data_IF_796391431191
#
_entry.id   IF_796391431191
#
_cell.length_a   1.000
_cell.length_b   1.000
_cell.length_c   1.000
_cell.angle_alpha   90.00
_cell.angle_beta   90.00
_cell.angle_gamma   90.00
#
_symmetry.space_group_name_H-M   'P 1'
#
loop_
_entity.id
_entity.type
_entity.pdbx_description
1 polymer ?
#
# COMPACT_ATOMS: atom_id res chain seq x y z
N UNK A 1 39.08 -8.64 -7.06
CA UNK A 1 38.42 -8.26 -6.15
C UNK A 1 36.91 -9.48 -6.22
N UNK A 2 37.09 -10.17 -4.91
CA UNK A 2 36.01 -11.51 -5.57
C UNK A 2 34.48 -10.96 -5.64
N UNK A 3 33.34 -11.44 -6.27
CA UNK A 3 32.39 -11.16 -6.75
C UNK A 3 31.54 -10.53 -5.74
N UNK A 4 31.48 -11.49 -4.47
CA UNK A 4 30.88 -11.25 -3.15
C UNK A 4 31.11 -10.07 -2.42
N UNK A 5 32.65 -9.38 -2.98
CA UNK A 5 32.73 -8.37 -2.17
C UNK A 5 32.10 -7.10 -3.04
N UNK A 6 32.13 -7.25 -3.84
CA UNK A 6 31.83 -6.00 -5.18
C UNK A 6 29.66 -5.99 -4.83
N UNK A 7 29.48 -7.54 -4.56
CA UNK A 7 27.68 -6.99 -4.17
C UNK A 7 27.61 -6.54 -3.25
N UNK A 8 28.61 -6.77 -2.07
CA UNK A 8 28.23 -6.38 -1.02
C UNK A 8 28.37 -4.71 -1.30
N UNK A 9 29.63 -4.20 -1.99
CA UNK A 9 29.89 -2.63 -1.27
C UNK A 9 28.72 -1.75 -2.99
N UNK A 10 28.15 -2.46 -3.65
CA UNK A 10 27.12 -1.85 -4.66
C UNK A 10 25.60 -2.15 -3.79
N UNK A 11 25.56 -2.61 -2.91
CA UNK A 11 24.28 -2.92 -1.88
C UNK A 11 24.48 -1.67 -0.70
N UNK A 12 25.63 -1.65 -0.32
CA UNK A 12 25.39 -0.78 0.66
C UNK A 12 25.54 0.72 -0.11
N UNK A 13 26.05 1.18 -1.40
CA UNK A 13 25.88 2.58 -2.04
C UNK A 13 24.47 2.53 -2.46
N UNK A 14 23.92 1.37 -2.95
CA UNK A 14 22.29 1.66 -2.94
C UNK A 14 21.45 2.08 -1.85
N UNK A 15 21.96 1.37 -0.46
CA UNK A 15 21.40 1.58 0.79
C UNK A 15 21.31 3.39 1.06
N UNK A 16 22.31 3.50 1.32
CA UNK A 16 22.97 4.99 0.94
C UNK A 16 22.22 6.03 0.04
N UNK A 17 22.23 5.64 -1.20
CA UNK A 17 21.68 6.30 -2.16
C UNK A 17 19.96 5.79 -1.86
N UNK A 18 19.10 4.98 -1.38
CA UNK A 18 17.89 4.98 -0.99
C UNK A 18 17.10 5.97 0.38
N UNK A 19 18.30 5.56 1.31
CA UNK A 19 17.96 5.89 2.68
C UNK A 19 17.96 7.22 2.76
N UNK A 20 19.13 8.00 2.02
CA UNK A 20 19.31 9.02 2.31
C UNK A 20 18.12 10.27 1.75
N UNK A 21 17.02 9.97 1.53
CA UNK A 21 15.77 10.89 1.30
C UNK A 21 14.97 10.84 2.45
N UNK A 22 14.91 9.70 3.75
CA UNK A 22 14.65 9.88 4.19
C UNK A 22 14.62 10.88 5.20
N UNK A 23 15.94 11.39 5.15
CA UNK A 23 16.53 12.97 6.20
C UNK A 23 16.42 13.97 4.88
N UNK A 24 16.36 15.43 5.67
CA UNK A 24 16.40 15.33 7.08
C UNK A 24 15.18 14.82 7.98
N UNK A 25 15.83 14.05 8.93
CA UNK A 25 14.57 13.32 10.22
C UNK A 25 15.21 14.23 11.23
N UNK A 26 13.78 14.13 12.32
CA UNK A 26 14.11 14.80 13.47
C UNK A 26 15.30 14.65 14.22
N UNK A 27 15.77 13.17 13.95
CA UNK A 27 17.23 13.12 14.90
C UNK A 27 18.44 13.75 14.05
N UNK A 28 18.02 13.77 12.81
CA UNK A 28 19.50 14.57 12.01
C UNK A 28 18.71 15.57 10.65
N UNK A 29 18.32 17.13 11.77
CA UNK A 29 17.24 17.98 10.79
C UNK A 29 18.52 18.70 9.50
N UNK A 30 20.05 18.44 9.26
CA UNK A 30 20.76 19.02 8.54
C UNK A 30 20.78 18.02 7.22
N UNK A 31 20.32 19.25 6.16
CA UNK A 31 20.11 18.58 4.84
C UNK A 31 21.64 18.21 4.11
N UNK A 32 22.62 18.10 4.93
CA UNK A 32 24.06 17.83 4.49
C UNK A 32 24.73 17.07 5.48
N UNK A 33 25.93 16.09 5.34
CA UNK A 33 26.78 15.05 5.57
C UNK A 33 27.58 15.37 4.86
N UNK A 34 28.77 16.01 6.07
CA UNK A 34 30.11 16.54 5.86
C UNK A 34 30.04 17.65 5.34
N UNK A 35 29.26 18.70 5.19
CA UNK A 35 29.11 19.76 3.70
C UNK A 35 28.75 19.52 2.84
N UNK A 36 28.55 17.91 2.32
CA UNK A 36 27.78 17.79 1.26
C UNK A 36 25.97 17.59 1.37
N UNK A 37 25.61 18.06 0.21
CA UNK A 37 23.93 18.08 0.39
C UNK A 37 23.34 16.23 0.09
N UNK A 38 22.44 16.10 0.77
CA UNK A 38 21.74 14.60 0.97
C UNK A 38 21.34 13.92 -0.78
N UNK A 39 20.99 15.34 -1.62
CA UNK A 39 20.89 14.87 -3.04
C UNK A 39 22.12 14.44 -3.68
N UNK A 40 23.72 14.90 -3.55
CA UNK A 40 24.70 14.80 -4.01
C UNK A 40 24.96 13.76 -3.51
N UNK A 41 25.30 13.58 -2.46
CA UNK A 41 25.00 11.81 -1.82
C UNK A 41 24.26 10.80 -2.52
N UNK A 42 23.05 11.15 -2.50
CA UNK A 42 22.07 10.28 -3.44
C UNK A 42 22.75 10.13 -4.85
N UNK A 43 23.19 10.86 -5.82
CA UNK A 43 23.48 10.86 -6.86
C UNK A 43 25.09 9.85 -7.02
N UNK A 44 25.92 10.74 -6.16
CA UNK A 44 26.96 9.46 -6.09
C UNK A 44 27.30 8.25 -6.35
N UNK A 45 26.32 8.04 -4.96
CA UNK A 45 25.97 6.88 -4.37
C UNK A 45 25.69 5.87 -5.03
N UNK A 46 24.86 6.63 -6.26
CA UNK A 46 23.83 5.62 -7.31
C UNK A 46 25.22 5.48 -8.19
N UNK A 47 25.54 6.40 -9.09
CA UNK A 47 26.27 6.75 -10.07
C UNK A 47 27.74 5.35 -9.84
N UNK A 48 27.81 5.46 -8.37
CA UNK A 48 29.13 4.06 -8.03
C UNK A 48 28.47 2.78 -8.02
N UNK A 49 27.40 2.78 -7.39
CA UNK A 49 26.41 1.39 -7.10
C UNK A 49 26.22 1.02 -8.76
N UNK A 50 25.67 1.69 -9.57
CA UNK A 50 25.74 1.35 -11.00
C UNK A 50 26.95 0.88 -12.07
N UNK A 51 28.02 2.15 -11.82
CA UNK A 51 29.27 1.10 -12.11
C UNK A 51 29.64 0.01 -11.47
N UNK A 52 29.80 -0.44 -10.62
CA UNK A 52 29.84 -1.76 -9.98
C UNK A 52 28.47 -2.60 -10.14
N UNK A 53 27.39 -2.42 -10.38
CA UNK A 53 26.33 -3.73 -11.00
C UNK A 53 26.27 -4.15 -12.59
N UNK A 54 28.09 -3.59 -13.62
CA UNK A 54 28.34 -4.18 -14.84
C UNK A 54 28.78 -4.97 -14.30
N UNK A 55 29.66 -4.82 -13.17
CA UNK A 55 30.82 -5.89 -12.65
C UNK A 55 30.53 -7.26 -11.75
N UNK A 56 28.89 -7.11 -11.84
CA UNK A 56 28.07 -8.46 -10.55
C UNK A 56 27.91 -9.54 -11.62
N UNK A 57 28.38 -10.75 -10.98
CA UNK A 57 27.92 -11.78 -11.92
C UNK A 57 27.34 -12.54 -10.34
N UNK A 58 26.16 -12.60 -10.16
CA UNK A 58 25.58 -12.52 -8.37
C UNK A 58 24.28 -12.64 -7.89
N UNK A 59 24.24 -12.94 -6.66
CA UNK A 59 22.83 -12.31 -5.73
C UNK A 59 23.17 -10.75 -5.71
N UNK A 60 22.19 -10.67 -6.73
CA UNK A 60 21.76 -9.09 -7.40
C UNK A 60 20.73 -8.85 -6.78
N UNK A 61 19.35 -9.32 -6.36
CA UNK A 61 18.44 -9.22 -5.77
C UNK A 61 18.48 -7.73 -4.66
N UNK A 62 18.70 -8.16 -3.82
CA UNK A 62 18.74 -6.77 -3.27
C UNK A 62 19.41 -5.03 -3.30
N UNK A 63 20.16 -5.35 -4.58
CA UNK A 63 20.32 -3.92 -5.13
C UNK A 63 19.18 -3.47 -6.10
N UNK A 64 19.11 -4.41 -6.87
CA UNK A 64 18.17 -4.33 -7.78
C UNK A 64 17.04 -3.62 -7.18
N UNK A 65 16.33 -4.31 -6.09
CA UNK A 65 15.09 -4.39 -5.52
C UNK A 65 15.22 -2.40 -4.88
N UNK A 66 16.22 -2.11 -4.47
CA UNK A 66 16.47 -0.60 -4.03
C UNK A 66 16.60 0.51 -5.03
N UNK A 67 16.91 -0.09 -6.20
CA UNK A 67 17.37 0.67 -7.56
C UNK A 67 16.40 1.08 -7.98
N UNK A 68 14.96 -0.18 -7.96
CA UNK A 68 13.63 -0.23 -8.48
C UNK A 68 13.12 0.74 -7.34
N UNK A 69 12.89 0.36 -5.85
CA UNK A 69 12.30 1.45 -5.32
C UNK A 69 12.72 2.55 -5.44
N UNK A 70 14.08 3.27 -5.66
CA UNK A 70 14.66 4.56 -6.05
C UNK A 70 13.77 5.27 -7.11
N UNK A 71 13.77 4.38 -8.18
CA UNK A 71 13.11 4.61 -9.77
C UNK A 71 11.52 4.95 -9.53
N UNK A 72 11.13 4.25 -8.56
CA UNK A 72 9.46 4.39 -8.30
C UNK A 72 9.47 6.04 -7.37
N UNK A 73 10.10 6.42 -6.77
CA UNK A 73 10.08 7.12 -5.76
C UNK A 73 10.26 8.58 -6.82
N UNK A 74 11.20 8.37 -7.74
CA UNK A 74 11.35 9.51 -9.07
C UNK A 74 10.43 9.84 -9.68
N UNK A 75 9.55 8.91 -9.65
CA UNK A 75 8.24 8.56 -10.54
C UNK A 75 8.50 8.18 -12.09
N UNK A 76 9.78 7.28 -11.88
CA UNK A 76 9.82 6.91 -13.35
C UNK A 76 9.39 5.00 -13.24
N UNK A 77 7.97 5.10 -13.96
CA UNK A 77 7.55 4.12 -13.89
C UNK A 77 8.00 2.82 -15.37
N UNK A 78 8.86 3.20 -16.20
CA UNK A 78 9.71 2.76 -17.14
C UNK A 78 10.49 1.80 -16.46
N UNK A 79 11.64 2.47 -15.67
CA UNK A 79 12.51 2.00 -14.82
C UNK A 79 12.11 1.39 -14.05
N UNK A 80 11.43 1.61 -13.30
CA UNK A 80 10.72 1.03 -11.92
C UNK A 80 10.29 -0.37 -12.45
N UNK A 81 9.84 -0.55 -13.99
CA UNK A 81 8.90 -2.29 -13.91
C UNK A 81 10.19 -2.49 -14.32
N UNK A 82 10.90 -2.34 -15.61
CA UNK A 82 12.07 -2.65 -15.61
C UNK A 82 13.12 -3.48 -14.69
N UNK A 83 13.60 -2.50 -13.80
CA UNK A 83 14.46 -3.09 -12.41
C UNK A 83 13.08 -4.17 -11.75
N UNK A 84 12.31 -4.05 -11.51
CA UNK A 84 11.10 -5.06 -11.15
C UNK A 84 11.37 -6.23 -11.24
N UNK A 85 11.05 -6.30 -12.58
CA UNK A 85 11.48 -7.77 -14.07
C UNK A 85 12.76 -8.29 -13.42
N UNK A 86 13.86 -7.65 -13.24
CA UNK A 86 15.18 -7.84 -13.01
C UNK A 86 15.56 -8.24 -11.93
N UNK A 87 15.07 -7.69 -11.28
CA UNK A 87 15.07 -8.05 -9.48
C UNK A 87 14.15 -9.57 -9.57
N UNK A 88 12.95 -9.39 -9.55
CA UNK A 88 11.88 -11.00 -10.58
C UNK A 88 12.79 -12.34 -10.28
N UNK A 89 13.29 -12.09 -11.64
CA UNK A 89 13.90 -12.86 -12.93
C UNK A 89 15.22 -13.53 -11.91
N UNK A 90 15.95 -12.43 -11.37
CA UNK A 90 17.12 -13.17 -10.75
C UNK A 90 16.89 -13.90 -9.24
N UNK A 91 15.77 -13.35 -8.91
CA UNK A 91 15.17 -13.93 -7.26
C UNK A 91 15.08 -15.47 -7.92
N UNK A 92 14.42 -15.56 -9.24
CA UNK A 92 13.80 -17.12 -9.71
C UNK A 92 14.76 -17.93 -9.83
N UNK A 93 16.06 -17.08 -10.39
CA UNK A 93 17.51 -17.72 -10.85
C UNK A 93 18.32 -18.52 -10.08
N UNK A 94 18.37 -18.25 -8.72
CA UNK A 94 18.99 -18.34 -7.46
C UNK A 94 18.04 -19.28 -6.64
N UNK A 95 16.74 -19.44 -6.88
CA UNK A 95 15.87 -20.17 -6.25
C UNK A 95 14.96 -19.83 -4.89
N UNK A 96 14.97 -18.36 -4.80
CA UNK A 96 14.58 -17.80 -3.97
C UNK A 96 13.40 -17.28 -3.73
N UNK A 97 12.65 -17.23 -4.49
CA UNK A 97 11.32 -17.50 -4.78
C UNK A 97 10.53 -18.33 -4.16
N UNK A 98 11.22 -19.65 -4.05
CA UNK A 98 10.18 -20.95 -3.12
C UNK A 98 10.86 -20.69 -1.59
N UNK A 99 9.56 -20.74 -1.42
CA UNK A 99 9.60 -20.83 0.47
C UNK A 99 9.95 -22.28 0.98
N UNK A 100 10.42 -22.46 1.86
CA UNK A 100 10.79 -23.77 2.34
C UNK A 100 10.30 -23.92 4.10
N UNK A 101 9.12 -24.57 4.52
CA UNK A 101 9.02 -24.49 5.46
C UNK A 101 10.21 -25.06 6.58
N UNK A 102 10.24 -24.84 7.70
CA UNK A 102 11.24 -25.21 9.09
C UNK A 102 10.52 -26.26 9.54
N UNK A 103 10.77 -26.86 10.58
CA UNK A 103 10.31 -28.03 11.27
C UNK A 103 10.75 -27.03 12.83
N UNK A 104 11.16 -26.32 12.81
CA UNK A 104 11.42 -25.57 14.38
C UNK A 104 11.24 -24.30 14.02
N UNK A 105 10.47 -23.52 15.27
CA UNK A 105 10.56 -21.67 15.66
C UNK A 105 11.91 -20.90 14.97
N UNK A 106 12.69 -21.73 15.31
CA UNK A 106 13.90 -20.47 15.02
C UNK A 106 13.94 -20.02 13.66
N UNK A 107 13.87 -21.77 13.22
CA UNK A 107 14.57 -22.02 11.96
C UNK A 107 13.61 -21.26 11.05
N UNK A 108 12.21 -21.65 11.60
CA UNK A 108 10.78 -20.66 11.13
C UNK A 108 11.10 -19.25 10.63
N UNK A 109 11.68 -18.43 11.73
CA UNK A 109 11.35 -16.95 11.72
C UNK A 109 12.90 -16.87 10.70
N UNK A 110 13.68 -17.56 10.81
CA UNK A 110 15.24 -17.76 9.33
C UNK A 110 14.43 -17.59 8.10
N UNK A 111 13.49 -18.57 7.95
CA UNK A 111 13.78 -18.82 6.18
C UNK A 111 12.37 -17.79 5.96
N UNK A 112 11.45 -17.51 6.81
CA UNK A 112 10.65 -15.96 6.59
C UNK A 112 11.48 -15.29 6.04
N UNK A 113 12.41 -14.76 7.12
CA UNK A 113 13.29 -13.51 6.86
C UNK A 113 13.99 -13.45 5.26
N UNK A 114 14.48 -14.66 5.15
CA UNK A 114 15.17 -14.64 3.70
C UNK A 114 14.65 -14.75 2.59
N UNK A 115 13.05 -15.16 2.92
CA UNK A 115 11.40 -14.96 1.74
C UNK A 115 11.46 -13.76 1.77
N UNK A 116 11.37 -12.96 2.95
CA UNK A 116 10.62 -11.42 2.48
C UNK A 116 11.27 -10.75 1.85
N UNK A 117 12.39 -10.68 0.89
CA UNK A 117 12.84 -9.71 -0.09
C UNK A 117 11.60 -9.86 -1.30
N UNK A 118 11.55 -11.30 -2.07
CA UNK A 118 11.00 -12.12 -2.47
C UNK A 118 9.46 -11.67 -2.09
N UNK A 119 8.91 -11.71 -1.06
CA UNK A 119 7.47 -11.08 -0.39
C UNK A 119 7.00 -10.24 -1.02
N UNK A 120 8.22 -8.89 -1.00
CA UNK A 120 7.94 -7.74 -1.27
C UNK A 120 8.25 -7.32 -3.08
N UNK A 121 9.11 -8.15 -3.22
CA UNK A 121 8.95 -7.93 -4.89
C UNK A 121 7.30 -8.32 -5.87
N UNK A 122 6.73 -9.58 -4.81
CA UNK A 122 5.42 -9.74 -5.40
C UNK A 122 4.43 -8.79 -5.20
N UNK A 123 4.73 -8.34 -3.95
CA UNK A 123 3.33 -7.10 -3.55
C UNK A 123 4.06 -5.79 -4.88
N UNK A 124 5.21 -5.83 -4.63
CA UNK A 124 4.90 -4.39 -6.00
C UNK A 124 4.63 -4.54 -7.09
N UNK A 125 4.81 -6.16 -7.52
CA UNK A 125 4.51 -6.66 -9.09
C UNK A 125 3.15 -6.67 -9.06
N UNK A 126 2.54 -6.74 -8.01
CA UNK A 126 1.25 -6.54 -8.04
C UNK A 126 0.16 -5.37 -7.87
N UNK A 127 1.20 -4.17 -7.61
CA UNK A 127 0.48 -3.40 -7.35
C UNK A 127 0.88 -2.24 -9.31
N UNK A 128 1.18 -3.11 -10.33
CA UNK A 128 1.70 -2.61 -11.54
C UNK A 128 -0.02 -2.62 -11.98
N UNK A 129 -0.13 -1.92 -13.10
CA UNK A 129 -1.62 -1.49 -13.87
C UNK A 129 -1.40 -3.26 -14.68
N UNK A 130 -0.28 -4.10 -14.67
CA UNK A 130 0.07 -4.61 -15.77
C UNK A 130 -0.11 -6.46 -15.39
N UNK A 131 -0.11 -7.11 -16.21
CA UNK A 131 0.21 -8.88 -15.94
C UNK A 131 0.91 -9.01 -15.03
N UNK A 132 1.35 -9.28 -13.53
CA UNK A 132 2.43 -9.63 -12.69
C UNK A 132 2.94 -10.32 -13.32
N UNK A 133 4.40 -10.11 -13.35
CA UNK A 133 5.72 -11.17 -13.64
C UNK A 133 5.86 -11.89 -12.83
N UNK A 134 5.67 -12.17 -11.62
CA UNK A 134 6.16 -13.33 -10.64
C UNK A 134 4.85 -14.29 -10.74
N UNK A 135 3.90 -14.35 -11.52
CA UNK A 135 2.64 -15.28 -11.13
C UNK A 135 1.99 -14.69 -10.05
N UNK A 136 1.08 -16.08 -9.82
CA UNK A 136 0.54 -16.11 -8.15
C UNK A 136 1.42 -16.94 -7.09
N UNK A 137 1.30 -16.74 -6.37
CA UNK A 137 1.71 -17.48 -4.86
C UNK A 137 0.79 -18.66 -4.61
N UNK A 138 1.34 -19.92 -4.48
CA UNK A 138 0.14 -20.63 -3.75
C UNK A 138 0.45 -20.48 -2.79
N UNK A 139 -0.49 -21.03 -1.52
CA UNK A 139 -1.11 -21.20 -0.76
C UNK A 139 -0.19 -21.83 0.38
N UNK A 140 0.76 -22.74 0.15
CA UNK A 140 1.85 -23.00 0.62
C UNK A 140 3.34 -22.46 0.56
N UNK A 141 3.33 -21.67 -0.34
CA UNK A 141 4.51 -20.74 -0.44
C UNK A 141 4.42 -19.02 0.05
N UNK A 142 3.16 -19.11 1.10
CA UNK A 142 2.90 -18.14 1.89
C UNK A 142 3.18 -18.69 3.19
N UNK A 143 4.06 -18.17 3.79
CA UNK A 143 4.71 -18.38 5.43
C UNK A 143 3.57 -18.22 6.37
N UNK A 144 3.73 -19.43 7.56
CA UNK A 144 2.98 -19.49 8.33
C UNK A 144 2.86 -18.32 9.77
N UNK A 145 2.03 -17.61 10.01
CA UNK A 145 1.56 -16.20 10.35
C UNK A 145 1.72 -16.98 11.98
N UNK A 146 1.08 -17.53 12.09
CA UNK A 146 1.23 -18.31 13.77
C UNK A 146 2.00 -18.04 14.44
N UNK A 147 3.27 -17.67 14.15
CA UNK A 147 4.30 -16.71 14.81
C UNK A 147 3.94 -16.24 16.43
N UNK A 148 4.26 -16.35 17.55
CA UNK A 148 3.46 -15.38 18.74
C UNK A 148 5.40 -15.89 19.41
N UNK A 149 5.20 -14.27 19.71
CA UNK A 149 4.88 -12.79 19.10
C UNK A 149 5.18 -12.70 17.88
N UNK A 150 4.75 -11.50 16.84
CA UNK A 150 4.51 -11.89 15.67
C UNK A 150 6.15 -11.15 15.14
N UNK A 151 6.26 -11.71 14.31
CA UNK A 151 7.81 -11.74 13.27
C UNK A 151 8.33 -9.75 12.53
N UNK A 152 8.94 -9.16 12.61
CA UNK A 152 9.42 -8.18 12.08
C UNK A 152 9.05 -8.38 10.56
N UNK A 153 8.01 -7.46 9.93
CA UNK A 153 7.51 -7.53 8.63
C UNK A 153 6.04 -8.43 8.21
N UNK A 154 5.47 -8.97 9.06
CA UNK A 154 4.33 -10.30 9.48
C UNK A 154 3.14 -9.49 8.50
N UNK A 155 3.06 -7.93 8.16
CA UNK A 155 2.00 -7.41 7.63
C UNK A 155 1.99 -7.53 6.29
N UNK A 156 3.39 -7.55 5.41
CA UNK A 156 3.43 -8.14 4.08
C UNK A 156 3.50 -9.57 4.07
N UNK A 157 3.17 -10.79 4.82
CA UNK A 157 2.40 -11.60 4.64
C UNK A 157 0.90 -12.20 4.77
N UNK A 158 0.26 -10.97 5.17
CA UNK A 158 -0.79 -10.67 4.95
C UNK A 158 -1.31 -9.68 3.65
N UNK A 159 -0.50 -8.80 3.51
CA UNK A 159 -0.69 -8.07 2.21
C UNK A 159 -0.33 -8.96 0.92
N UNK A 160 0.48 -10.12 0.84
CA UNK A 160 0.31 -11.48 -0.23
C UNK A 160 -1.08 -12.34 0.26
N UNK A 161 -1.47 -12.60 0.98
CA UNK A 161 -2.84 -12.99 1.20
C UNK A 161 -4.19 -12.21 0.53
N UNK A 162 -3.81 -10.89 1.22
CA UNK A 162 -4.92 -10.27 0.75
C UNK A 162 -4.99 -10.16 -1.12
N UNK A 163 -3.76 -10.01 -1.25
CA UNK A 163 -3.37 -9.88 -3.15
C UNK A 163 -3.99 -11.74 -3.70
N UNK A 164 -3.87 -12.45 -3.07
CA UNK A 164 -3.95 -13.48 -3.48
C UNK A 164 -5.71 -13.52 -3.48
N UNK A 165 -5.95 -13.35 -2.71
CA UNK A 165 -7.57 -13.14 -2.30
C UNK A 165 -8.28 -12.63 -3.64
N UNK A 166 -7.72 -11.35 -3.86
CA UNK A 166 -8.19 -10.31 -4.38
C UNK A 166 -8.25 -11.14 -6.15
N UNK A 167 -6.64 -11.62 -6.86
CA UNK A 167 -6.41 -12.52 -7.89
C UNK A 167 -7.65 -13.19 -8.10
N UNK A 168 -7.81 -14.49 -7.04
CA UNK A 168 -8.38 -15.36 -7.17
C UNK A 168 -10.17 -14.72 -7.20
N UNK A 169 -10.63 -13.62 -6.92
CA UNK A 169 -11.86 -13.31 -6.78
C UNK A 169 -12.09 -12.42 -8.10
N UNK A 170 -11.32 -11.26 -8.47
CA UNK A 170 -11.45 -10.71 -9.33
C UNK A 170 -11.76 -10.82 -10.74
N UNK A 171 -12.69 -10.30 -11.61
CA UNK A 171 -13.05 -10.74 -12.68
C UNK A 171 -12.26 -10.35 -13.73
N UNK A 172 -12.46 -11.17 -15.07
CA UNK A 172 -11.80 -11.32 -16.02
C UNK A 172 -11.39 -10.03 -16.71
N UNK A 173 -10.08 -9.57 -16.65
CA UNK A 173 -9.80 -8.34 -17.67
C UNK A 173 -10.31 -7.98 -18.46
N UNK A 174 -10.84 -6.27 -18.87
CA UNK A 174 -11.73 -5.58 -19.43
C UNK A 174 -13.08 -6.21 -19.72
N UNK A 175 -14.02 -6.81 -18.26
CA UNK A 175 -15.10 -6.74 -17.92
C UNK A 175 -15.44 -5.23 -17.77
N UNK A 176 -16.85 -5.22 -18.22
CA UNK A 176 -18.00 -4.02 -17.35
C UNK A 176 -17.48 -3.80 -16.44
N UNK A 177 -18.32 -3.30 -15.42
CA UNK A 177 -18.20 -2.90 -14.24
C UNK A 177 -19.56 -3.91 -13.81
N UNK A 178 -19.31 -4.37 -12.97
CA UNK A 178 -20.66 -5.71 -12.13
C UNK A 178 -21.06 -4.85 -10.88
N UNK A 179 -22.03 -4.83 -10.23
CA UNK A 179 -22.31 -3.95 -8.81
C UNK A 179 -22.40 -4.94 -8.21
N UNK A 180 -23.08 -6.05 -8.85
CA UNK A 180 -23.31 -7.07 -8.25
C UNK A 180 -22.56 -7.86 -7.73
N UNK A 181 -21.31 -7.92 -8.54
CA UNK A 181 -20.36 -8.51 -8.63
C UNK A 181 -18.85 -8.20 -7.37
N UNK A 182 -19.51 -6.78 -7.54
CA UNK A 182 -18.50 -5.98 -6.71
C UNK A 182 -18.95 -6.24 -5.44
N UNK A 183 -20.42 -6.22 -4.72
CA UNK A 183 -20.99 -6.90 -4.03
C UNK A 183 -20.38 -7.54 -3.42
N UNK A 184 -20.35 -8.93 -3.79
CA UNK A 184 -20.50 -10.38 -3.67
C UNK A 184 -19.27 -10.60 -3.19
N UNK A 185 -17.87 -9.64 -3.99
CA UNK A 185 -16.63 -10.01 -3.14
C UNK A 185 -16.39 -9.00 -2.58
N UNK A 186 -16.64 -7.64 -1.83
CA UNK A 186 -16.50 -7.39 -0.51
C UNK A 186 -17.41 -8.33 0.31
N UNK A 187 -18.20 -9.02 0.19
CA UNK A 187 -19.08 -9.99 0.89
C UNK A 187 -17.81 -11.12 1.37
N UNK A 188 -17.40 -11.88 0.49
CA UNK A 188 -16.29 -12.89 0.35
C UNK A 188 -15.24 -12.09 1.32
N UNK A 189 -14.58 -10.83 1.12
CA UNK A 189 -13.53 -10.21 2.02
C UNK A 189 -13.88 -10.25 3.89
N UNK A 190 -14.88 -9.83 3.64
CA UNK A 190 -15.53 -10.04 4.91
C UNK A 190 -15.89 -11.17 5.88
N UNK A 191 -16.38 -12.44 4.77
CA UNK A 191 -16.47 -13.49 5.65
C UNK A 191 -15.25 -14.53 5.20
N UNK A 192 -14.61 -14.24 4.29
CA UNK A 192 -13.33 -15.40 4.50
C UNK A 192 -11.80 -14.89 4.41
N UNK A 193 -11.72 -14.00 4.28
CA UNK A 193 -10.54 -13.06 4.49
C UNK A 193 -10.17 -12.69 5.59
N UNK A 194 -11.39 -11.66 5.77
CA UNK A 194 -10.86 -10.98 7.45
C UNK A 194 -11.23 -11.28 8.70
N UNK A 195 -11.68 -12.69 8.89
CA UNK A 195 -11.93 -13.89 10.13
C UNK A 195 -10.52 -14.74 10.03
N UNK A 196 -9.64 -14.95 9.07
CA UNK A 196 -8.49 -14.88 9.32
C UNK A 196 -7.66 -14.45 9.90
N UNK A 197 -7.45 -12.85 9.99
CA UNK A 197 -6.55 -12.11 10.76
C UNK A 197 -6.21 -12.33 11.91
N UNK A 198 -5.20 -12.96 12.09
CA UNK A 198 -4.84 -12.51 13.99
C UNK A 198 -5.23 -11.51 14.65
N UNK A 199 -5.52 -11.67 15.91
CA UNK A 199 -5.91 -10.62 17.01
C UNK A 199 -5.37 -9.47 17.11
N UNK A 200 -4.15 -9.39 16.77
CA UNK A 200 -2.84 -8.35 16.56
C UNK A 200 -2.97 -7.90 15.01
N UNK A 201 -3.76 -7.87 14.13
CA UNK A 201 -3.85 -7.61 13.14
C UNK A 201 -5.62 -6.94 12.67
N UNK A 202 -6.24 -7.71 13.19
CA UNK A 202 -7.15 -7.52 13.25
C UNK A 202 -7.87 -6.14 13.12
N UNK A 203 -8.98 -5.58 12.49
CA UNK A 203 -9.60 -4.18 12.15
C UNK A 203 -9.36 -3.42 13.15
N UNK A 204 -9.77 -3.76 14.51
CA UNK A 204 -9.81 -3.37 15.85
C UNK A 204 -8.89 -4.30 16.76
N UNK A 205 -7.49 -4.00 16.66
CA UNK A 205 -6.46 -4.72 17.39
C UNK A 205 -6.18 -5.02 18.72
N UNK A 206 -6.03 -6.13 19.33
CA UNK A 206 -5.31 -6.73 20.65
C UNK A 206 -3.76 -5.82 20.74
N UNK A 207 -3.86 -4.63 21.73
CA UNK A 207 -2.78 -3.94 22.06
C UNK A 207 -1.57 -4.52 22.73
N UNK A 208 -1.92 -5.66 23.51
CA UNK A 208 -1.38 -5.96 24.70
C UNK A 208 0.32 -6.25 24.30
N UNK A 209 0.61 -6.13 23.23
CA UNK A 209 1.74 -6.64 22.72
C UNK A 209 2.56 -5.07 22.14
N UNK A 210 2.05 -4.16 22.52
CA UNK A 210 2.36 -2.34 21.72
C UNK A 210 3.48 -2.16 22.45
N UNK A 211 3.84 -2.60 24.02
CA UNK A 211 5.21 -2.37 24.67
C UNK A 211 6.51 -3.15 24.30
N UNK A 212 6.10 -4.06 23.96
CA UNK A 212 7.53 -5.44 24.05
C UNK A 212 7.69 -5.16 22.05
N UNK A 213 6.72 -4.74 21.36
CA UNK A 213 7.03 -4.52 20.07
C UNK A 213 6.55 -3.25 19.68
N UNK A 214 7.46 -2.25 19.49
CA UNK A 214 7.02 -1.03 18.93
C UNK A 214 6.94 -1.22 17.70
N UNK A 215 7.70 -1.68 16.73
CA UNK A 215 6.93 -1.83 15.28
C UNK A 215 5.38 -2.40 14.62
N UNK A 216 4.63 -2.83 15.71
CA UNK A 216 3.69 -4.06 15.70
C UNK A 216 2.83 -2.50 15.17
N UNK A 217 2.35 -1.29 15.87
CA UNK A 217 1.71 -0.45 15.68
C UNK A 217 1.50 0.00 14.49
N UNK A 218 2.71 -0.14 13.46
CA UNK A 218 3.10 0.12 11.93
C UNK A 218 2.67 -0.54 11.21
N UNK A 219 3.14 -2.08 11.30
CA UNK A 219 2.73 -2.99 10.65
C UNK A 219 1.45 -2.99 10.72
N UNK A 220 0.28 -2.98 11.71
CA UNK A 220 -1.46 -2.78 11.68
C UNK A 220 -1.79 -1.60 10.68
N UNK A 221 -0.95 -0.52 10.81
CA UNK A 221 -1.54 0.86 9.71
C UNK A 221 -1.24 0.21 8.50
N UNK A 222 0.00 -0.18 8.20
CA UNK A 222 0.32 -1.04 7.35
C UNK A 222 -0.54 -2.09 6.38
N UNK A 223 -0.85 -2.31 7.36
CA UNK A 223 -2.36 -3.45 6.67
C UNK A 223 -3.21 -3.26 6.60
N UNK A 224 -3.78 -2.33 7.35
CA UNK A 224 -4.88 -1.57 7.71
C UNK A 224 -5.18 -0.87 6.24
N UNK A 225 -4.32 0.32 5.73
CA UNK A 225 -4.29 1.06 4.46
C UNK A 225 -3.99 -0.02 3.50
N UNK A 226 -3.72 -1.04 3.35
CA UNK A 226 -3.65 -2.00 2.55
C UNK A 226 -5.05 -3.10 2.11
N UNK A 227 -5.52 -3.15 3.11
CA UNK A 227 -7.00 -3.54 3.42
C UNK A 227 -8.09 -2.48 2.86
N UNK A 228 -8.28 -1.27 3.03
CA UNK A 228 -9.02 -0.38 2.91
C UNK A 228 -8.84 0.24 1.21
N UNK A 229 -7.67 0.18 1.21
CA UNK A 229 -7.33 1.03 -0.32
C UNK A 229 -7.89 -0.44 -1.27
N UNK A 230 -7.86 -1.70 -0.81
CA UNK A 230 -8.03 -2.87 -1.79
C UNK A 230 -9.94 -2.74 -1.86
N UNK A 231 -10.60 -2.32 -0.93
CA UNK A 231 -11.82 -1.55 -0.97
C UNK A 231 -12.57 -0.77 -1.76
N UNK A 232 -11.31 0.26 -1.55
CA UNK A 232 -11.26 1.34 -2.46
C UNK A 232 -11.59 0.99 -3.86
N UNK A 233 -10.53 0.17 -4.64
CA UNK A 233 -10.00 -0.32 -5.58
C UNK A 233 -11.83 -1.16 -6.44
N UNK A 234 -12.06 -2.48 -5.41
CA UNK A 234 -13.36 -2.69 -5.83
C UNK A 234 -14.50 -1.79 -6.47
N UNK A 235 -14.50 -0.79 -5.28
CA UNK A 235 -15.93 -0.20 -5.28
C UNK A 235 -15.79 1.83 -6.36
N UNK A 236 -14.53 1.71 -6.43
CA UNK A 236 -13.91 3.02 -7.67
C UNK A 236 -14.59 2.81 -9.21
N UNK A 237 -15.32 1.88 -9.31
CA UNK A 237 -16.04 1.96 -10.39
C UNK A 237 -17.45 2.53 -10.29
N UNK A 238 -17.51 2.39 -9.56
CA UNK A 238 -19.23 3.44 -9.10
C UNK A 238 -18.89 4.76 -9.19
N UNK A 239 -17.95 5.37 -9.25
CA UNK A 239 -17.74 6.89 -9.52
C UNK A 239 -17.73 7.18 -10.93
N UNK A 240 -17.29 6.05 -11.84
CA UNK A 240 -16.90 6.31 -13.46
C UNK A 240 -18.59 5.89 -14.32
N UNK A 241 -19.99 5.44 -13.40
CA UNK A 241 -21.09 5.11 -13.71
C UNK A 241 -22.18 5.92 -14.77
N UNK A 242 -21.96 5.93 -16.00
CA UNK A 242 -23.18 6.68 -16.34
C UNK A 242 -24.15 7.32 -15.98
N UNK A 243 -24.89 7.97 -16.12
CA UNK A 243 -26.01 8.41 -15.57
C UNK A 243 -27.00 7.67 -16.50
N UNK A 244 -27.23 7.49 -17.78
CA UNK A 244 -27.13 6.10 -18.88
C UNK A 244 -27.95 4.93 -18.17
N UNK A 245 -26.42 4.49 -17.86
CA UNK A 245 -26.20 3.32 -17.65
C UNK A 245 -26.73 2.82 -16.49
N UNK A 246 -26.76 3.74 -15.10
CA UNK A 246 -27.94 3.73 -13.98
C UNK A 246 -28.60 3.59 -13.84
N UNK A 247 -29.75 4.24 -15.11
CA UNK A 247 -31.06 4.04 -15.48
C UNK A 247 -31.75 3.37 -16.08
N UNK A 248 -30.51 2.59 -16.97
CA UNK A 248 -30.90 0.82 -17.08
C UNK A 248 -31.19 0.04 -16.23
N UNK A 249 -30.11 0.22 -15.10
CA UNK A 249 -29.76 -1.28 -14.32
C UNK A 249 -31.22 -1.21 -13.48
N UNK A 250 -31.39 -2.56 -13.65
CA UNK A 250 -32.64 -3.26 -12.79
C UNK A 250 -32.71 -2.19 -11.34
N UNK A 251 -34.16 -2.25 -10.28
CA UNK A 251 -34.56 -1.57 -9.58
C UNK A 251 -33.37 -2.12 -8.01
N UNK A 252 -33.14 -3.56 -8.27
CA UNK A 252 -32.46 -4.39 -6.82
C UNK A 252 -31.21 -4.11 -7.25
N UNK A 253 -30.76 -3.66 -8.61
CA UNK A 253 -29.08 -3.40 -8.60
C UNK A 253 -28.54 -2.59 -8.26
N UNK A 254 -29.71 -0.48 -8.78
CA UNK A 254 -29.30 0.18 -8.41
C UNK A 254 -29.75 0.56 -6.94
N UNK A 255 -30.30 0.02 -6.14
CA UNK A 255 -30.96 -0.06 -4.91
C UNK A 255 -29.05 -0.22 -3.88
N UNK A 256 -27.91 -1.15 -4.82
CA UNK A 256 -26.67 -1.22 -4.07
C UNK A 256 -26.36 0.14 -4.41
N UNK A 257 -26.03 1.01 -5.44
CA UNK A 257 -24.83 2.19 -5.42
C UNK A 257 -25.38 3.21 -4.69
N UNK A 258 -26.05 3.28 -3.69
CA UNK A 258 -25.73 4.17 -2.74
C UNK A 258 -24.98 3.72 -1.56
N UNK A 259 -25.19 2.29 -1.56
CA UNK A 259 -24.40 0.77 -0.33
C UNK A 259 -22.99 0.95 -0.47
N UNK A 260 -22.43 0.80 -2.09
CA UNK A 260 -21.53 0.75 -2.21
C UNK A 260 -20.30 2.47 -2.28
N UNK A 261 -21.39 3.19 -2.63
CA UNK A 261 -20.64 4.35 -2.82
C UNK A 261 -19.65 5.05 -0.85
N UNK A 262 -20.86 4.71 -0.20
CA UNK A 262 -21.03 4.31 0.91
C UNK A 262 -19.78 3.80 1.54
N UNK A 263 -19.68 2.64 1.50
CA UNK A 263 -18.12 2.03 1.73
C UNK A 263 -16.98 2.74 0.63
N UNK A 264 -17.20 3.09 -0.67
CA UNK A 264 -16.26 3.21 -0.66
C UNK A 264 -15.86 4.40 -0.14
N UNK A 265 -16.34 5.61 0.63
CA UNK A 265 -16.43 6.87 1.04
C UNK A 265 -15.44 6.67 2.57
N UNK A 266 -16.26 5.66 3.31
CA UNK A 266 -15.89 4.98 4.61
C UNK A 266 -14.51 4.10 4.66
N UNK A 267 -13.92 3.84 3.50
CA UNK A 267 -12.88 3.15 3.07
C UNK A 267 -11.82 3.90 2.84
N UNK A 268 -12.26 4.93 2.25
CA UNK A 268 -11.08 5.90 1.44
C UNK A 268 -10.87 7.21 2.80
N UNK A 269 -11.46 7.28 3.47
CA UNK A 269 -11.89 8.21 5.09
C UNK A 269 -10.70 7.44 5.79
N UNK A 270 -10.57 5.65 5.95
CA UNK A 270 -10.09 5.04 6.84
C UNK A 270 -8.55 4.71 6.16
N UNK A 271 -7.99 4.59 5.28
CA UNK A 271 -6.96 5.09 4.56
C UNK A 271 -6.49 6.56 4.92
N UNK A 272 -6.87 7.34 5.20
CA UNK A 272 -6.19 8.83 5.72
C UNK A 272 -6.30 8.68 6.77
N UNK A 273 -6.93 8.43 7.44
CA UNK A 273 -6.73 8.08 8.94
C UNK A 273 -5.85 7.54 9.50
N UNK A 274 -5.84 6.09 9.36
CA UNK A 274 -4.36 5.51 9.14
C UNK A 274 -3.01 6.24 8.73
N UNK A 275 -2.88 7.11 7.57
CA UNK A 275 -2.17 8.01 6.91
C UNK A 275 -1.69 8.65 7.92
N UNK A 276 -2.72 9.43 8.66
CA UNK A 276 -2.59 10.40 10.02
C UNK A 276 -1.99 9.77 10.87
N UNK A 277 -2.16 8.60 11.47
CA UNK A 277 -2.14 8.21 12.82
C UNK A 277 -0.48 7.31 12.38
N UNK A 278 -0.28 6.91 10.98
CA UNK A 278 1.54 6.74 10.60
C UNK A 278 2.17 8.12 10.65
N UNK A 279 1.96 9.20 10.15
CA UNK A 279 2.52 10.03 10.60
C UNK A 279 3.17 10.91 12.33
N UNK A 280 1.70 10.45 12.76
CA UNK A 280 2.04 10.89 14.37
C UNK A 280 2.75 9.52 14.97
N UNK A 281 3.28 8.67 14.42
CA UNK A 281 4.09 7.41 14.98
C UNK A 281 5.20 7.53 14.42
N UNK A 282 6.15 8.04 13.44
CA UNK A 282 7.53 7.64 12.78
C UNK A 282 7.90 9.39 13.19
N UNK A 283 7.44 10.33 13.59
CA UNK A 283 7.87 11.44 13.25
C UNK A 283 7.84 12.12 11.60
N UNK A 284 7.07 11.41 11.11
CA UNK A 284 6.82 12.01 9.52
C UNK A 284 7.50 10.97 8.33
N UNK A 285 8.47 9.64 8.93
CA UNK A 285 9.36 9.23 7.86
C UNK A 285 8.75 8.09 7.20
N UNK A 286 8.01 7.61 7.54
CA UNK A 286 7.12 6.15 7.51
C UNK A 286 6.13 6.60 6.19
N UNK A 287 5.81 7.83 6.25
CA UNK A 287 4.48 8.53 4.94
C UNK A 287 5.34 9.23 4.13
N UNK A 288 6.76 9.39 3.36
CA UNK A 288 7.67 9.84 2.45
C UNK A 288 7.78 8.26 1.77
N UNK A 289 7.23 6.87 2.16
CA UNK A 289 7.19 5.76 1.31
C UNK A 289 5.81 5.20 0.18
N UNK A 290 6.17 5.43 -1.02
CA UNK A 290 5.38 5.20 -1.95
C UNK A 290 4.09 3.88 -1.96
N UNK A 291 4.51 3.35 -1.11
CA UNK A 291 3.41 2.02 -0.57
C UNK A 291 2.28 3.15 0.05
N UNK A 292 2.39 4.18 0.47
CA UNK A 292 1.64 4.74 1.17
C UNK A 292 1.54 6.50 1.16
N UNK A 293 2.38 6.80 0.19
CA UNK A 293 1.77 8.09 -0.58
C UNK A 293 0.61 7.74 -2.02
N UNK A 294 1.00 6.52 -2.67
CA UNK A 294 -0.24 6.40 -3.77
C UNK A 294 -1.15 6.02 -3.42
N UNK A 295 -1.59 5.19 -2.07
CA UNK A 295 -2.96 4.57 -1.63
C UNK A 295 -3.64 5.61 -0.57
N UNK A 296 -2.75 6.79 -0.29
CA UNK A 296 -3.27 8.22 0.37
C UNK A 296 -3.69 8.71 -0.47
N UNK A 297 -3.00 9.22 -1.64
CA UNK A 297 -3.41 10.23 -2.62
C UNK A 297 -4.92 9.98 -3.66
N UNK A 298 -5.08 8.40 -4.02
CA UNK A 298 -5.94 8.10 -4.53
C UNK A 298 -6.89 8.16 -3.83
N UNK A 299 -7.02 7.38 -2.56
CA UNK A 299 -8.41 7.48 -1.06
C UNK A 299 -8.67 9.48 -1.27
N UNK A 300 -7.87 9.91 -1.09
CA UNK A 300 -8.19 11.61 -0.96
C UNK A 300 -8.80 11.88 -2.12
N UNK A 301 -8.89 11.25 -3.34
CA UNK A 301 -9.04 11.92 -4.72
C UNK A 301 -10.31 11.57 -4.78
N UNK A 302 -10.58 10.04 -4.35
CA UNK A 302 -11.96 9.07 -3.93
C UNK A 302 -13.14 10.22 -3.26
N UNK A 303 -12.65 10.24 -1.97
CA UNK A 303 -13.47 11.02 -1.15
C UNK A 303 -13.64 12.11 -1.58
N UNK A 304 -12.76 13.22 -2.00
CA UNK A 304 -13.42 14.57 -2.52
C UNK A 304 -14.08 14.29 -3.92
N UNK A 305 -13.79 13.42 -4.72
CA UNK A 305 -14.95 12.86 -5.88
C UNK A 305 -16.15 12.62 -5.37
N UNK A 306 -16.24 11.79 -4.17
CA UNK A 306 -17.83 11.63 -3.50
C UNK A 306 -18.24 12.72 -2.72
N UNK A 307 -17.79 13.59 -1.82
CA UNK A 307 -17.73 14.52 -1.95
C UNK A 307 -18.58 15.94 -2.25
N UNK A 308 -17.85 15.49 -3.83
CA UNK A 308 -18.62 16.96 -4.85
C UNK A 308 -19.86 15.94 -5.19
N UNK A 309 -19.92 15.32 -5.38
CA UNK A 309 -21.13 14.59 -5.64
C UNK A 309 -22.67 14.95 -4.74
N UNK A 310 -22.86 16.50 -4.72
CA UNK A 310 -23.90 16.68 -3.90
C UNK A 310 -25.31 16.00 -3.58
N UNK A 311 -25.52 14.86 -4.90
CA UNK A 311 -26.62 13.99 -4.83
C UNK A 311 -26.61 12.58 -3.91
N UNK A 312 -24.92 12.63 -2.85
CA UNK A 312 -25.38 11.77 -2.24
C UNK A 312 -26.12 11.58 -0.91
N UNK A 313 -27.30 11.45 -0.80
CA UNK A 313 -27.90 11.11 0.57
C UNK A 313 -26.53 10.31 1.29
N UNK A 314 -25.89 10.85 1.92
CA UNK A 314 -25.59 10.08 3.19
C UNK A 314 -26.02 9.51 3.73
N UNK A 315 -27.36 9.55 3.77
CA UNK A 315 -28.16 9.09 4.62
C UNK A 315 -29.19 7.37 4.21
N UNK A 316 -28.25 6.36 3.69
CA UNK A 316 -28.87 4.87 3.81
C UNK A 316 -28.94 4.72 5.39
N UNK A 317 -30.47 4.93 5.28
CA UNK A 317 -31.65 4.10 5.97
C UNK A 317 -31.52 3.06 6.67
N UNK A 318 -30.91 2.29 5.24
CA UNK A 318 -31.55 0.70 5.53
C UNK A 318 -30.42 -0.15 5.01
N UNK A 319 -29.19 0.52 5.49
CA UNK A 319 -27.91 -0.44 5.02
C UNK A 319 -27.77 -1.87 6.28
N UNK A 320 -28.39 -2.61 6.32
CA UNK A 320 -28.54 -3.82 7.17
C UNK A 320 -28.07 -4.41 5.71
N UNK A 321 -26.12 -4.95 6.01
CA UNK A 321 -25.23 -5.87 5.72
C UNK A 321 -25.96 -6.95 6.72
N UNK A 322 -27.40 -7.72 7.40
CA UNK A 322 -27.87 -8.43 8.35
C UNK A 322 -27.14 -9.47 8.54
N UNK A 323 -25.75 -10.16 8.09
CA UNK A 323 -25.53 -11.45 8.13
C UNK A 323 -23.72 -11.55 7.61
N UNK A 324 -22.92 -10.40 7.64
CA UNK A 324 -21.56 -10.31 7.75
C UNK A 324 -20.91 -10.61 9.22
N UNK A 325 -19.99 -11.67 9.24
CA UNK A 325 -19.22 -11.70 9.99
C UNK A 325 -18.46 -11.06 10.68
N UNK A 326 -17.49 -9.93 9.87
CA UNK A 326 -16.62 -8.80 10.46
C UNK A 326 -17.22 -7.72 9.26
N UNK A 327 -17.80 -6.84 9.77
CA UNK A 327 -17.66 -5.56 8.64
C UNK A 327 -16.95 -4.30 9.14
N UNK A 328 -16.36 -4.21 8.18
CA UNK A 328 -14.85 -3.39 8.05
C UNK A 328 -15.56 -1.65 8.57
N UNK A 329 -16.78 -1.79 9.03
CA UNK A 329 -17.46 -0.40 8.61
C UNK A 329 -18.70 0.00 10.03
N UNK A 330 -18.48 -1.53 10.96
CA UNK A 330 -19.95 -1.36 11.70
C UNK A 330 -19.98 0.17 12.63
N UNK A 331 -18.48 0.37 13.15
CA UNK A 331 -18.29 1.47 13.32
C UNK A 331 -18.14 3.03 13.31
N UNK A 332 -17.64 2.98 12.08
CA UNK A 332 -17.82 4.10 11.03
C UNK A 332 -18.59 4.22 10.00
N UNK A 333 -20.01 3.51 9.68
CA UNK A 333 -20.63 4.15 8.77
C UNK A 333 -21.61 4.66 9.23
N UNK A 334 -22.11 4.55 10.37
CA UNK A 334 -23.41 5.91 11.17
C UNK A 334 -22.47 7.01 10.83
N UNK A 335 -21.31 7.35 11.44
CA UNK A 335 -21.00 8.78 11.72
C UNK A 335 -20.16 9.28 10.77
N UNK A 336 -19.94 9.08 9.63
CA UNK A 336 -19.11 9.84 8.61
C UNK A 336 -20.06 11.22 8.10
N UNK A 337 -19.65 12.28 8.81
CA UNK A 337 -20.18 13.90 8.71
C UNK A 337 -19.18 14.26 7.70
N UNK A 338 -19.84 15.28 6.51
CA UNK A 338 -18.94 15.95 5.40
C UNK A 338 -18.35 16.94 6.08
N UNK A 339 -18.33 17.59 7.21
CA UNK A 339 -17.23 18.51 8.45
C UNK A 339 -16.20 17.53 8.41
N UNK A 340 -16.18 16.44 8.96
CA UNK A 340 -14.91 15.45 8.99
C UNK A 340 -14.05 14.80 8.22
N UNK A 341 -14.92 14.96 6.83
CA UNK A 341 -14.20 14.01 5.72
C UNK A 341 -13.30 15.26 5.10
N UNK A 342 -14.09 16.79 5.19
CA UNK A 342 -13.05 17.42 4.63
C UNK A 342 -11.75 18.09 5.41
N UNK A 343 -12.35 17.66 7.02
CA UNK A 343 -10.74 18.24 7.83
C UNK A 343 -10.13 17.32 7.61
N UNK A 344 -9.93 16.01 7.13
CA UNK A 344 -9.25 14.75 6.98
C UNK A 344 -8.57 15.20 5.90
N UNK A 345 -8.88 15.72 4.86
CA UNK A 345 -8.69 15.70 3.47
C UNK A 345 -7.72 17.20 3.42
N UNK A 346 -8.15 18.31 4.13
CA UNK A 346 -7.47 19.06 4.72
C UNK A 346 -6.25 18.61 5.57
N UNK A 347 -5.62 18.16 6.37
CA UNK A 347 -4.72 17.22 7.04
C UNK A 347 -4.24 16.65 6.19
N UNK A 348 -4.67 15.90 5.23
CA UNK A 348 -3.77 15.07 5.13
C UNK A 348 -3.21 15.67 3.30
N UNK A 349 -3.46 16.38 3.02
CA UNK A 349 -3.27 18.03 2.36
C UNK A 349 -1.95 18.29 3.39
N UNK A 350 -2.06 18.64 3.92
CA UNK A 350 -1.00 19.74 4.50
C UNK A 350 0.37 18.59 4.98
N UNK A 351 0.26 17.70 5.39
CA UNK A 351 0.95 16.19 5.82
C UNK A 351 1.96 16.17 4.41
N UNK A 352 0.95 16.04 3.14
CA UNK A 352 1.54 15.13 1.76
C UNK A 352 2.23 17.02 1.38
N UNK A 353 2.36 18.08 1.99
CA UNK A 353 3.02 19.44 1.35
C UNK A 353 4.01 18.85 2.31
N UNK A 354 4.02 19.01 3.90
CA UNK A 354 5.29 18.39 4.37
C UNK A 354 6.31 17.74 3.76
N UNK A 355 5.86 16.44 3.08
CA UNK A 355 6.76 15.47 2.58
C UNK A 355 7.13 15.74 0.90
N UNK A 356 6.36 17.00 0.36
CA UNK A 356 7.09 17.37 -0.99
C UNK A 356 8.69 17.40 -0.78
N UNK A 357 9.26 18.37 -0.09
CA UNK A 357 10.54 18.80 0.33
C UNK A 357 11.26 18.24 -0.31
N UNK A 358 10.90 16.56 0.19
CA UNK A 358 12.09 15.58 -0.11
C UNK A 358 11.87 14.28 -1.25
N UNK A 359 10.35 14.44 -1.16
CA UNK A 359 9.60 13.12 -2.27
C UNK A 359 8.56 13.77 -3.50
N UNK A 360 9.30 13.58 -4.79
CA UNK A 360 8.39 13.93 -6.18
C UNK A 360 7.09 13.53 -6.00
N UNK A 361 7.00 12.09 -5.73
CA UNK A 361 5.53 11.56 -5.67
C UNK A 361 4.66 12.30 -4.61
N UNK A 362 5.07 12.96 -3.19
CA UNK A 362 4.87 13.77 -2.43
C UNK A 362 4.27 14.68 -2.85
N UNK A 363 4.97 15.61 -3.43
CA UNK A 363 4.65 17.09 -3.90
C UNK A 363 3.77 16.50 -4.97
N UNK A 364 3.75 15.71 -6.42
CA UNK A 364 3.05 15.46 -7.39
C UNK A 364 1.24 15.39 -6.68
N UNK A 365 1.52 14.47 -5.77
CA UNK A 365 0.24 14.23 -4.90
C UNK A 365 -0.43 15.16 -4.44
N UNK A 366 0.54 15.97 -3.49
CA UNK A 366 -0.08 17.72 -2.64
C UNK A 366 -0.44 18.94 -4.08
N UNK A 367 0.12 19.05 -4.95
CA UNK A 367 -0.38 19.64 -5.89
C UNK A 367 -1.39 19.38 -6.69
N UNK A 368 -1.79 18.15 -7.21
CA UNK A 368 -2.81 17.64 -7.67
C UNK A 368 -3.97 17.37 -6.81
N UNK A 369 -3.69 16.73 -5.28
CA UNK A 369 -4.82 17.60 -4.37
C UNK A 369 -5.66 18.72 -4.48
N UNK A 370 -4.50 19.62 -3.82
CA UNK A 370 -4.94 20.47 -3.59
C UNK A 370 -5.98 21.56 -4.84
N UNK A 371 -5.23 21.48 -6.33
CA UNK A 371 -6.34 21.44 -7.42
C UNK A 371 -7.73 20.88 -7.13
N UNK A 372 -7.75 20.00 -6.59
CA UNK A 372 -9.15 18.32 -6.84
C UNK A 372 -9.90 19.48 -5.63
N UNK A 373 -9.12 19.67 -4.60
CA UNK A 373 -10.21 20.75 -3.26
C UNK A 373 -10.50 22.18 -3.44
N UNK A 374 -9.65 22.25 -4.49
CA UNK A 374 -10.10 23.58 -4.65
C UNK A 374 -11.29 23.81 -5.83
N UNK A 375 -11.53 22.47 -6.78
CA UNK A 375 -12.77 22.78 -7.47
C UNK A 375 -13.79 22.64 -6.88
N UNK A 376 -13.70 21.32 -6.06
CA UNK A 376 -14.76 20.90 -4.83
C UNK A 376 -15.32 22.13 -4.20
N UNK A 377 -14.64 22.86 -3.88
CA UNK A 377 -14.86 24.12 -3.20
C UNK A 377 -15.66 25.04 -3.86
N UNK A 378 -14.88 25.65 -5.35
CA UNK A 378 -15.78 26.40 -6.13
C UNK A 378 -16.91 26.24 -6.59
N UNK A 379 -17.18 24.82 -6.86
CA UNK A 379 -18.49 24.37 -7.22
C UNK A 379 -19.65 24.20 -6.11
N UNK A 380 -19.31 24.94 -4.72
CA UNK A 380 -20.11 24.98 -4.18
C UNK A 380 -21.08 26.40 -4.02
#
# INVERSE_FOLDING_TARGET
MGAGRISKIALIYRICSYTSKFFPCPKYPTGTIHGMALADIRTACDSIAESLEKSLSGDGMHHLGLAMLRARDEGNPDIFRQKLSDAIRRTQEIGKDKYVPADNEDKEIRNVRQYMPFCNLYIWDSQTDSIPISGALKDDQVPDTRLNPPVELTERIFQIRLINFWRNNSPKVDSEYDIVLAEKRYEALCNEFLPTLPRAFVLEPNKQWDKDFPWLPYQREFLHISIFSSICYNYRPVLQLEPQKIQSLPANDRALLGPQRKALAVAAFNVLTRYLNLHTLESGISTRLPDIIMPTFDAAVLLAALYANRGMEWECKNYRHCMLRVNPFETHMESLKPELCMETLRSTLDHLQKCAETSVLAKTAAETLDRVLKRVNDGH
#
